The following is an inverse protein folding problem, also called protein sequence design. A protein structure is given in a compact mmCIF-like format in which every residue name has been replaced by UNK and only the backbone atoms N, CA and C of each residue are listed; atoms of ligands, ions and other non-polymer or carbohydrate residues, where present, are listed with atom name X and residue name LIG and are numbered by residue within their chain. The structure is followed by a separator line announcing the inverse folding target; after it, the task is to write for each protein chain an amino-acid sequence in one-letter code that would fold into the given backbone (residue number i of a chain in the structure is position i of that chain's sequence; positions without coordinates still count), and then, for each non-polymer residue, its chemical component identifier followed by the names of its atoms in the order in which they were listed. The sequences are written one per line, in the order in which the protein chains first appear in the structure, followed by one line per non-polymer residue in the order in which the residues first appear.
data_IF_967454252006
#
_entry.id   IF_967454252006
#
_cell.length_a   1.000
_cell.length_b   1.000
_cell.length_c   1.000
_cell.angle_alpha   90.00
_cell.angle_beta   90.00
_cell.angle_gamma   90.00
#
_symmetry.space_group_name_H-M   'P 1'
#
loop_
_entity.id
_entity.type
_entity.pdbx_description
1 polymer ?
#
# COMPACT_ATOMS: atom_id res chain seq x y z
N UNK A 1 -28.79 -45.14 -34.39
CA UNK A 1 -28.74 -44.04 -34.11
C UNK A 1 -27.91 -43.03 -33.41
N UNK A 2 -27.73 -42.12 -32.69
CA UNK A 2 -26.95 -41.57 -31.99
C UNK A 2 -27.61 -41.66 -30.95
N UNK A 3 -27.06 -41.65 -29.74
CA UNK A 3 -27.37 -41.16 -28.40
C UNK A 3 -26.02 -40.87 -27.44
N UNK A 4 -25.34 -39.40 -27.89
CA UNK A 4 -24.28 -38.69 -26.88
C UNK A 4 -25.65 -38.07 -25.63
N UNK A 5 -25.05 -38.81 -24.37
CA UNK A 5 -25.10 -38.10 -23.50
C UNK A 5 -23.94 -37.50 -22.36
N UNK A 6 -23.34 -36.60 -23.09
CA UNK A 6 -22.53 -35.49 -22.54
C UNK A 6 -23.44 -35.07 -21.74
N UNK A 7 -22.86 -35.23 -20.36
CA UNK A 7 -23.08 -34.52 -19.13
C UNK A 7 -22.21 -33.84 -18.53
N UNK A 8 -22.70 -32.74 -19.44
CA UNK A 8 -21.92 -31.21 -18.82
C UNK A 8 -22.41 -31.13 -17.22
N UNK A 9 -21.38 -31.07 -16.82
CA UNK A 9 -21.07 -30.75 -15.09
C UNK A 9 -20.74 -29.13 -15.52
N UNK A 10 -21.55 -28.33 -15.83
CA UNK A 10 -21.49 -26.63 -15.21
C UNK A 10 -21.66 -26.81 -14.05
N UNK A 11 -19.93 -26.89 -13.73
CA UNK A 11 -19.46 -26.62 -12.46
C UNK A 11 -19.82 -24.72 -12.45
N UNK A 12 -20.95 -24.48 -11.95
CA UNK A 12 -21.13 -22.92 -11.78
C UNK A 12 -20.07 -22.82 -10.50
N UNK A 13 -18.93 -22.09 -11.05
CA UNK A 13 -18.11 -21.51 -10.48
C UNK A 13 -18.77 -20.41 -9.17
N UNK A 14 -19.61 -20.53 -8.47
CA UNK A 14 -19.86 -20.30 -7.56
C UNK A 14 -19.07 -18.97 -7.54
N UNK A 15 -19.03 -17.43 -8.32
CA UNK A 15 -17.92 -16.13 -7.80
C UNK A 15 -19.25 -15.99 -6.60
N UNK A 16 -18.74 -16.58 -5.61
CA UNK A 16 -18.82 -15.70 -4.58
C UNK A 16 -18.01 -14.83 -4.65
N UNK A 17 -18.65 -13.72 -4.75
CA UNK A 17 -17.73 -12.25 -5.22
C UNK A 17 -17.16 -11.81 -3.80
N UNK A 18 -16.23 -12.42 -3.36
CA UNK A 18 -14.97 -12.67 -1.96
C UNK A 18 -14.53 -10.91 -2.39
N UNK A 19 -15.06 -10.10 -1.30
CA UNK A 19 -14.11 -8.90 -0.63
C UNK A 19 -13.00 -9.27 -1.02
N UNK A 20 -12.39 -8.75 -1.63
CA UNK A 20 -11.23 -8.62 -1.76
C UNK A 20 -9.86 -8.32 -0.76
N UNK A 21 -8.93 -9.33 -0.90
CA UNK A 21 -8.31 -9.53 0.45
C UNK A 21 -7.55 -8.26 0.55
N UNK A 22 -7.34 -7.84 1.81
CA UNK A 22 -6.32 -6.99 2.11
C UNK A 22 -5.05 -7.55 1.57
N UNK A 23 -4.54 -5.78 1.12
CA UNK A 23 -3.13 -6.10 0.79
C UNK A 23 -1.70 -5.70 1.20
N UNK A 24 -0.74 -6.16 1.43
CA UNK A 24 0.31 -6.17 2.39
C UNK A 24 1.72 -6.05 1.17
N UNK A 25 2.02 -4.61 1.10
CA UNK A 25 3.14 -4.38 0.13
C UNK A 25 4.48 -4.31 0.92
N UNK A 26 5.33 -4.88 0.20
CA UNK A 26 6.93 -4.07 0.81
C UNK A 26 7.80 -3.98 0.07
N UNK A 27 7.77 -2.35 -0.10
CA UNK A 27 8.52 -1.74 -1.22
C UNK A 27 10.20 -1.57 -0.40
N UNK A 28 11.36 -2.13 -1.16
CA UNK A 28 12.09 -1.61 -0.61
C UNK A 28 12.59 -0.24 -1.76
N UNK A 29 12.65 0.63 -0.88
CA UNK A 29 12.77 2.05 -1.43
C UNK A 29 14.18 2.63 -1.46
N UNK A 30 14.91 3.47 -2.55
CA UNK A 30 16.04 3.92 -3.19
C UNK A 30 16.30 4.96 -3.30
N UNK A 31 15.55 6.04 -2.56
CA UNK A 31 15.17 7.44 -2.84
C UNK A 31 16.83 8.28 -2.90
N UNK A 32 16.55 8.59 -4.06
CA UNK A 32 18.17 9.37 -4.22
C UNK A 32 18.09 11.15 -4.03
N UNK A 33 19.33 11.70 -3.81
CA UNK A 33 19.20 13.22 -3.58
C UNK A 33 19.16 13.54 -4.91
N UNK A 34 18.40 14.64 -4.95
CA UNK A 34 17.96 15.33 -6.06
C UNK A 34 18.32 17.28 -5.83
N UNK A 35 18.63 18.04 -6.89
CA UNK A 35 19.20 19.17 -6.17
C UNK A 35 17.96 20.08 -6.64
N UNK A 36 17.64 21.20 -5.89
CA UNK A 36 16.26 22.01 -5.67
C UNK A 36 16.84 23.47 -5.51
N UNK A 37 17.80 24.36 -6.56
CA UNK A 37 18.50 25.08 -6.34
C UNK A 37 19.56 25.24 -5.57
N UNK A 38 20.14 26.14 -4.53
CA UNK A 38 21.48 25.22 -4.03
C UNK A 38 20.57 23.96 -2.73
N UNK A 39 19.79 23.81 -2.23
CA UNK A 39 19.01 22.92 -1.58
C UNK A 39 19.14 21.28 -2.09
N UNK A 40 19.11 20.12 -1.25
CA UNK A 40 18.98 19.30 -1.72
C UNK A 40 17.40 18.29 -1.24
N UNK A 41 17.43 17.80 -2.15
CA UNK A 41 15.73 16.33 -1.38
C UNK A 41 16.19 15.18 -1.57
N UNK A 42 15.41 14.13 -0.99
CA UNK A 42 15.33 12.86 -1.52
C UNK A 42 14.21 12.31 -2.53
N UNK A 43 14.07 11.63 -3.75
CA UNK A 43 13.28 11.49 -4.67
C UNK A 43 13.35 9.86 -5.06
N UNK A 44 11.92 9.40 -4.96
CA UNK A 44 11.63 8.11 -5.50
C UNK A 44 10.93 8.21 -6.30
N UNK A 45 11.36 8.62 -7.60
CA UNK A 45 10.93 8.44 -9.03
C UNK A 45 10.25 6.62 -9.89
N UNK A 46 10.83 6.23 -8.92
CA UNK A 46 11.03 4.67 -9.21
C UNK A 46 9.37 4.21 -8.88
N UNK A 47 9.39 4.38 -7.80
CA UNK A 47 8.16 4.01 -6.94
C UNK A 47 7.00 3.49 -7.84
N UNK A 48 6.43 4.47 -9.03
CA UNK A 48 5.63 4.56 -9.62
C UNK A 48 5.29 3.45 -10.99
N UNK A 49 7.04 2.97 -11.18
CA UNK A 49 6.50 1.74 -12.16
C UNK A 49 6.92 0.29 -11.15
N UNK A 50 6.86 0.37 -9.89
CA UNK A 50 6.90 -0.75 -8.89
C UNK A 50 5.80 -2.06 -8.83
N UNK A 51 6.19 -3.04 -8.98
CA UNK A 51 4.57 -3.90 -9.22
C UNK A 51 3.56 -3.99 -7.83
N UNK A 52 4.10 -3.09 -6.69
CA UNK A 52 3.24 -2.82 -5.56
C UNK A 52 1.98 -1.54 -5.93
N UNK A 53 2.54 -0.65 -6.88
CA UNK A 53 2.02 0.73 -7.37
C UNK A 53 0.40 -0.39 -8.56
N UNK A 54 1.44 -1.17 -9.42
CA UNK A 54 0.52 -1.55 -10.43
C UNK A 54 -0.56 -2.48 -10.15
N UNK A 55 -0.21 -3.33 -8.47
CA UNK A 55 -1.15 -4.18 -8.25
C UNK A 55 -2.28 -3.64 -7.56
N UNK A 56 -1.85 -2.46 -6.79
CA UNK A 56 -3.38 -1.42 -6.15
C UNK A 56 -4.10 -0.95 -7.65
N UNK A 57 -3.65 -0.74 -8.39
CA UNK A 57 -4.28 -0.40 -9.15
C UNK A 57 -4.87 -1.27 -9.85
N UNK A 58 -4.52 -2.17 -10.11
CA UNK A 58 -5.33 -3.16 -10.61
C UNK A 58 -6.42 -3.69 -9.87
N UNK A 59 -5.89 -4.48 -8.74
CA UNK A 59 -6.86 -4.43 -7.29
C UNK A 59 -8.22 -3.58 -7.41
N UNK A 60 -7.78 -2.15 -7.54
CA UNK A 60 -9.05 -1.01 -7.19
C UNK A 60 -9.86 -1.45 -8.54
N UNK A 61 -9.13 -1.79 -9.65
CA UNK A 61 -10.02 -1.62 -10.94
C UNK A 61 -10.75 -3.24 -11.08
N UNK A 62 -10.35 -4.10 -10.37
CA UNK A 62 -11.32 -5.47 -10.40
C UNK A 62 -11.54 -6.05 -9.46
N UNK A 63 -11.40 -5.12 -7.92
CA UNK A 63 -12.21 -5.94 -6.55
C UNK A 63 -13.46 -5.23 -7.25
N UNK A 64 -14.80 -6.59 -6.48
CA UNK A 64 -15.85 -6.48 -5.82
C UNK A 64 -16.25 -5.55 -5.74
N UNK A 65 -17.66 -4.84 -5.38
CA UNK A 65 -18.55 -3.59 -4.65
C UNK A 65 -17.99 -4.07 -3.02
N UNK A 66 -17.96 -2.78 -1.77
CA UNK A 66 -17.16 -2.87 -0.64
C UNK A 66 -18.95 -3.28 -0.08
N UNK A 67 -19.05 -4.78 0.88
CA UNK A 67 -20.32 -4.72 1.48
C UNK A 67 -20.31 -4.72 2.46
N UNK A 68 -21.71 -4.44 2.90
CA UNK A 68 -22.34 -3.83 4.23
C UNK A 68 -22.08 -2.66 4.96
N UNK A 69 -20.91 -2.10 5.74
CA UNK A 69 -20.06 -0.99 6.40
C UNK A 69 -19.03 -0.69 5.78
N UNK A 70 -18.16 -1.29 4.94
CA UNK A 70 -17.08 -1.28 4.57
C UNK A 70 -17.00 0.01 3.76
N UNK A 71 -16.05 0.57 4.19
CA UNK A 71 -16.06 2.28 2.98
C UNK A 71 -15.20 2.27 1.81
N UNK A 72 -14.69 0.79 1.68
CA UNK A 72 -13.45 0.60 0.50
C UNK A 72 -13.98 -1.10 -0.20
N UNK A 73 -13.37 -0.96 -1.36
CA UNK A 73 -13.18 -2.30 -2.21
C UNK A 73 -12.48 -3.17 -1.75
N UNK A 74 -11.04 -2.56 -1.72
CA UNK A 74 -10.12 -2.96 -0.81
C UNK A 74 -9.05 -2.04 0.29
N UNK A 75 -8.75 -2.59 1.16
CA UNK A 75 -7.55 -1.85 1.71
C UNK A 75 -5.83 -2.44 1.37
N UNK A 76 -4.87 -1.78 1.37
CA UNK A 76 -3.77 -1.42 1.08
C UNK A 76 -2.73 -1.37 2.11
N UNK A 77 -1.69 -1.86 2.94
CA UNK A 77 -1.16 -1.27 3.79
C UNK A 77 0.37 -1.85 3.29
N UNK A 78 0.80 -0.73 3.01
CA UNK A 78 2.06 0.03 2.49
C UNK A 78 3.06 -0.05 3.10
N UNK A 79 4.20 -1.02 3.33
CA UNK A 79 5.64 -0.94 3.93
C UNK A 79 6.89 -0.29 3.01
N UNK A 80 6.88 0.96 2.71
CA UNK A 80 8.12 1.97 2.41
C UNK A 80 9.10 1.81 3.21
N UNK A 81 10.13 0.87 2.49
CA UNK A 81 11.47 0.54 3.62
C UNK A 81 12.20 1.18 2.59
N UNK A 82 13.19 2.14 3.73
CA UNK A 82 14.33 2.96 3.64
C UNK A 82 15.56 2.30 4.49
N UNK A 83 16.47 2.60 4.14
CA UNK A 83 17.46 2.29 4.98
C UNK A 83 17.57 2.96 6.44
N UNK A 84 18.62 2.50 7.26
CA UNK A 84 18.21 3.56 8.44
C UNK A 84 18.88 5.09 8.67
N UNK A 85 19.59 5.02 7.73
CA UNK A 85 20.15 6.67 7.77
C UNK A 85 20.38 7.20 6.60
N UNK A 86 19.05 6.96 5.40
CA UNK A 86 19.11 7.33 3.79
C UNK A 86 19.21 8.90 3.88
N UNK A 87 19.19 9.87 5.13
CA UNK A 87 19.05 11.47 4.85
C UNK A 87 20.40 11.86 5.19
N UNK A 88 21.11 11.11 5.57
CA UNK A 88 22.53 11.34 5.61
C UNK A 88 23.12 11.05 4.34
N UNK A 89 22.50 10.91 2.94
CA UNK A 89 22.87 11.21 1.65
C UNK A 89 22.97 12.73 1.43
N UNK A 90 21.72 13.36 2.24
CA UNK A 90 21.98 15.09 1.61
C UNK A 90 22.98 15.71 2.43
N UNK A 91 23.92 16.53 1.27
CA UNK A 91 25.15 17.33 2.04
C UNK A 91 24.13 19.24 2.67
N UNK A 92 23.05 19.26 1.77
CA UNK A 92 22.37 20.32 2.28
C UNK A 92 20.81 20.13 2.01
N UNK A 93 20.25 19.17 3.37
CA UNK A 93 18.96 19.13 2.93
C UNK A 93 17.88 20.75 3.27
N UNK A 94 16.72 20.72 2.76
CA UNK A 94 15.85 21.66 1.78
C UNK A 94 15.06 21.66 3.17
N UNK A 95 14.83 20.63 3.93
CA UNK A 95 13.86 20.47 4.89
C UNK A 95 14.74 19.90 5.94
N UNK A 96 14.24 20.37 7.41
CA UNK A 96 14.55 20.28 8.72
C UNK A 96 14.65 18.57 8.87
N UNK A 97 13.51 18.14 8.82
CA UNK A 97 13.07 16.79 8.73
C UNK A 97 13.32 15.95 7.49
N UNK A 98 13.74 14.77 7.69
CA UNK A 98 14.37 13.97 6.05
C UNK A 98 12.74 13.85 5.62
N UNK A 99 12.73 14.00 4.59
CA UNK A 99 11.50 14.17 3.67
C UNK A 99 11.71 13.14 1.75
N UNK A 100 10.52 12.84 1.82
CA UNK A 100 10.55 11.99 0.52
C UNK A 100 9.81 12.74 -0.53
N UNK A 101 10.44 12.95 -1.80
CA UNK A 101 9.57 13.67 -2.73
C UNK A 101 8.88 12.22 -3.46
N UNK A 102 7.45 12.47 -3.69
CA UNK A 102 6.82 11.27 -4.89
C UNK A 102 6.79 11.73 -6.09
N UNK A 103 6.57 10.62 -6.98
CA UNK A 103 5.66 11.63 -8.17
C UNK A 103 4.92 12.32 -8.24
N UNK A 104 3.96 12.95 -8.37
CA UNK A 104 2.53 13.53 -8.45
C UNK A 104 1.75 12.23 -8.73
N UNK A 105 0.77 12.23 -7.86
CA UNK A 105 -0.73 11.23 -8.29
C UNK A 105 -0.08 9.42 -8.14
N UNK A 106 0.79 9.38 -7.78
CA UNK A 106 1.82 8.09 -7.32
C UNK A 106 0.80 6.70 -6.60
N UNK A 107 0.12 7.13 -5.95
CA UNK A 107 -0.90 6.60 -5.08
C UNK A 107 -2.31 6.81 -5.12
N UNK A 108 -3.03 7.87 -5.95
CA UNK A 108 -4.13 7.78 -6.71
C UNK A 108 -3.73 9.27 -7.29
N UNK A 109 -5.20 8.87 -8.70
CA UNK A 109 -5.13 10.59 -9.71
C UNK A 109 -5.47 11.77 -8.83
N UNK A 110 -4.64 12.99 -8.18
CA UNK A 110 -5.03 13.73 -7.93
C UNK A 110 -4.81 13.32 -5.80
N UNK A 111 -4.18 12.67 -5.45
CA UNK A 111 -3.28 12.66 -4.25
C UNK A 111 -2.23 13.16 -4.14
N UNK A 112 -2.45 14.18 -2.98
CA UNK A 112 -1.24 14.89 -2.30
C UNK A 112 -0.72 14.63 -2.06
N UNK A 113 0.76 13.13 -1.96
CA UNK A 113 1.75 12.69 -1.27
C UNK A 113 2.55 13.77 -2.18
N UNK A 114 3.07 14.80 -2.57
CA UNK A 114 4.15 15.31 -2.80
C UNK A 114 5.70 15.06 -2.15
N UNK A 115 5.12 14.86 -0.64
CA UNK A 115 6.49 14.69 0.23
C UNK A 115 5.54 13.94 0.98
N UNK A 116 6.60 12.85 1.74
CA UNK A 116 6.45 11.97 2.82
C UNK A 116 8.03 12.15 4.04
N UNK A 117 7.25 12.68 5.11
CA UNK A 117 8.30 12.95 5.86
C UNK A 117 8.53 11.97 6.99
N UNK A 118 9.70 11.80 7.62
CA UNK A 118 10.10 10.67 8.45
C UNK A 118 10.31 11.54 9.24
N UNK A 119 9.24 11.18 10.21
CA UNK A 119 8.97 11.55 11.76
C UNK A 119 9.29 10.48 13.41
N UNK A 120 10.47 10.58 13.85
CA UNK A 120 10.72 9.62 14.06
C UNK A 120 9.87 9.55 15.69
N UNK A 121 9.39 10.06 15.88
CA UNK A 121 8.06 10.19 17.27
C UNK A 121 6.80 9.20 16.53
N UNK A 122 6.91 9.71 15.06
CA UNK A 122 5.72 9.12 14.65
C UNK A 122 6.15 7.32 14.17
N UNK A 123 7.23 7.04 14.05
CA UNK A 123 7.81 5.94 13.93
C UNK A 123 7.69 4.60 15.13
N UNK A 124 7.83 5.64 16.56
CA UNK A 124 8.37 4.82 17.64
C UNK A 124 6.08 4.20 17.99
N UNK A 125 5.51 4.89 17.35
CA UNK A 125 3.87 4.71 18.07
C UNK A 125 3.03 3.49 16.68
N UNK A 126 4.21 3.25 15.84
CA UNK A 126 3.38 2.46 14.27
C UNK A 126 2.31 1.63 14.46
N UNK A 127 1.32 0.73 15.78
CA UNK A 127 0.58 0.75 16.16
C UNK A 127 -0.85 1.66 16.00
N UNK A 128 -0.60 2.57 15.68
CA UNK A 128 -1.53 3.95 15.51
C UNK A 128 -1.41 4.77 14.28
N UNK A 129 -0.18 4.74 14.01
CA UNK A 129 0.36 6.03 13.44
C UNK A 129 0.70 5.70 11.83
N UNK A 130 -0.24 5.48 11.19
CA UNK A 130 -0.11 5.59 9.61
C UNK A 130 0.81 7.34 8.98
N UNK A 131 1.28 7.39 8.32
CA UNK A 131 2.48 8.14 7.52
C UNK A 131 1.54 9.08 6.33
N UNK A 132 0.80 8.76 5.50
CA UNK A 132 -0.02 8.73 4.49
C UNK A 132 -1.19 7.70 4.52
N UNK A 133 -2.39 8.93 3.52
CA UNK A 133 -3.13 8.06 3.25
C UNK A 133 -3.88 8.19 2.17
N UNK A 134 -3.50 7.61 0.94
CA UNK A 134 -4.26 7.96 -0.46
C UNK A 134 -5.54 6.74 -0.45
N UNK A 135 -6.46 7.83 -1.65
CA UNK A 135 -8.16 7.16 -1.83
C UNK A 135 -7.90 6.93 -3.50
N UNK A 136 -8.07 6.27 -3.70
CA UNK A 136 -7.95 5.85 -5.90
C UNK A 136 -9.87 5.74 -5.65
N UNK A 137 -10.44 6.55 -6.84
CA UNK A 137 -11.43 5.89 -6.91
C UNK A 137 -11.70 6.27 -8.48
N UNK A 138 -12.19 4.97 -9.01
CA UNK A 138 -11.66 4.61 -10.52
C UNK A 138 -12.98 3.59 -11.05
N UNK A 139 -13.88 3.90 -11.94
CA UNK A 139 -14.57 3.00 -12.26
C UNK A 139 -15.80 2.44 -11.07
N UNK A 140 -16.12 4.40 -10.78
CA UNK A 140 -17.33 3.83 -9.02
C UNK A 140 -16.57 3.15 -8.12
N UNK A 141 -15.47 2.04 -8.08
CA UNK A 141 -14.79 1.64 -6.99
C UNK A 141 -13.58 2.70 -6.26
N UNK A 142 -13.79 2.62 -4.80
CA UNK A 142 -12.81 3.44 -3.99
C UNK A 142 -12.03 2.13 -3.32
N UNK A 143 -10.82 2.55 -3.61
CA UNK A 143 -10.07 1.65 -2.62
C UNK A 143 -9.04 2.66 -1.84
N UNK A 144 -8.49 2.21 -0.82
CA UNK A 144 -7.35 3.09 0.31
C UNK A 144 -5.82 2.35 0.59
N UNK A 145 -5.24 2.88 0.25
CA UNK A 145 -4.09 2.72 0.54
C UNK A 145 -3.28 3.79 1.76
N UNK A 146 -3.13 2.76 2.79
CA UNK A 146 -2.45 3.10 4.36
C UNK A 146 -0.58 3.21 3.74
N UNK A 147 0.02 4.33 4.00
CA UNK A 147 1.32 4.04 3.76
C UNK A 147 2.18 4.35 4.76
N UNK A 148 3.44 3.52 5.33
CA UNK A 148 4.35 3.40 6.40
C UNK A 148 6.21 3.39 5.84
N UNK A 149 5.94 4.07 5.83
CA UNK A 149 7.90 4.83 6.29
C UNK A 149 8.39 4.26 7.13
N UNK A 150 9.73 3.24 6.33
CA UNK A 150 9.72 1.73 8.14
C UNK A 150 11.23 1.95 7.62
N UNK A 151 12.08 2.59 8.84
CA UNK A 151 13.46 2.21 8.24
C UNK A 151 13.90 0.84 8.67
N UNK A 152 14.65 0.47 7.62
CA UNK A 152 14.58 -1.20 8.00
C UNK A 152 15.88 -1.74 8.99
N UNK A 153 15.16 -2.94 9.85
CA UNK A 153 15.83 -3.03 10.89
C UNK A 153 16.13 -2.01 12.62
N UNK A 154 15.20 -1.14 11.87
CA UNK A 154 14.80 -0.40 13.35
C UNK A 154 13.21 -0.47 13.67
N UNK A 155 12.44 -0.25 12.54
CA UNK A 155 10.95 0.32 12.94
C UNK A 155 10.11 -1.19 12.51
N UNK A 156 9.07 -1.27 13.28
CA UNK A 156 8.54 -2.38 13.02
C UNK A 156 7.96 -2.23 11.64
N UNK A 157 7.48 -3.39 11.06
CA UNK A 157 6.72 -3.16 9.26
C UNK A 157 4.77 -3.81 9.95
N UNK A 158 4.37 -3.12 9.19
CA UNK A 158 3.14 -3.06 9.49
C UNK A 158 2.64 -4.67 8.83
N UNK A 159 2.21 -5.82 9.24
CA UNK A 159 1.82 -7.03 8.73
C UNK A 159 0.57 -7.31 9.33
N UNK A 160 -0.11 -8.31 8.41
CA UNK A 160 -1.21 -9.36 8.70
C UNK A 160 -1.64 -9.47 10.40
N UNK A 161 -0.33 -10.28 11.05
CA UNK A 161 -0.33 -10.09 12.38
C UNK A 161 -0.56 -8.78 13.31
N UNK A 162 0.27 -8.32 12.93
CA UNK A 162 -0.10 -6.91 13.71
C UNK A 162 -1.70 -6.18 13.62
N UNK A 163 -2.42 -6.37 12.02
CA UNK A 163 -3.27 -5.71 11.89
C UNK A 163 -4.28 -6.48 12.81
N UNK A 164 -4.54 -8.49 12.46
CA UNK A 164 -5.71 -9.12 13.73
C UNK A 164 -5.02 -8.51 14.94
N UNK A 165 -3.79 -8.70 15.60
CA UNK A 165 -4.18 -8.28 16.66
C UNK A 165 -4.81 -7.08 17.35
N UNK A 166 -5.07 -6.17 16.48
CA UNK A 166 -5.51 -4.46 16.63
C UNK A 166 -7.30 -4.61 16.36
N UNK A 167 -7.56 -5.69 15.53
CA UNK A 167 -9.40 -6.43 15.40
C UNK A 167 -9.38 -7.38 16.16
N UNK A 168 -10.49 -6.70 17.06
CA UNK A 168 -11.28 -8.12 17.75
C UNK A 168 -12.24 -9.17 16.53
N UNK A 169 -12.59 -7.90 15.11
CA UNK A 169 -13.23 -8.74 14.42
C UNK A 169 -12.75 -9.48 13.62
N UNK A 170 -11.24 -9.20 13.55
CA UNK A 170 -10.76 -10.19 12.48
C UNK A 170 -10.37 -11.34 12.78
N UNK A 171 -10.16 -11.83 14.44
CA UNK A 171 -9.95 -12.77 15.17
C UNK A 171 -10.93 -13.77 15.27
N UNK A 172 -12.36 -13.18 15.16
CA UNK A 172 -13.52 -13.81 15.23
C UNK A 172 -14.01 -14.16 13.67
N UNK A 173 -13.64 -13.29 12.81
CA UNK A 173 -13.91 -14.32 11.54
C UNK A 173 -13.42 -14.86 10.25
N UNK A 174 -11.85 -15.34 10.79
CA UNK A 174 -11.08 -15.40 10.16
C UNK A 174 -10.58 -14.16 8.85
N UNK A 175 -9.39 -13.86 8.90
CA UNK A 175 -8.98 -12.87 8.17
C UNK A 175 -7.95 -13.12 7.04
N UNK A 176 -8.69 -12.72 5.43
CA UNK A 176 -8.17 -13.22 4.29
C UNK A 176 -7.26 -11.83 3.99
N UNK A 177 -6.07 -12.05 3.25
CA UNK A 177 -5.13 -11.29 2.83
C UNK A 177 -3.96 -11.59 1.99
N UNK A 178 -3.40 -10.68 1.05
CA UNK A 178 -2.03 -11.36 0.49
C UNK A 178 -1.14 -10.41 1.12
N UNK A 179 0.10 -11.21 0.73
CA UNK A 179 1.65 -10.36 1.34
C UNK A 179 2.33 -10.68 -0.05
N UNK A 180 2.93 -9.04 0.07
CA UNK A 180 4.17 -9.20 -1.33
C UNK A 180 5.27 -9.07 -0.75
N UNK A 181 5.74 -10.27 -0.43
CA UNK A 181 7.16 -10.32 0.24
C UNK A 181 8.43 -9.99 -1.03
N UNK A 182 9.64 -9.42 -0.68
CA UNK A 182 10.47 -9.26 -1.30
C UNK A 182 11.11 -10.68 -2.09
#
# INVERSE_FOLDING_TARGET
MRTLIALAFCVLASTAHGKCQDRYYYYEAKPLPAKVKNWQILEDNSIQFSREIKDFLNMTATCSPAEGKDAYHFTAYFNYIVEPNFWKKLSNPLYKNPAIRLPNGVYANGANASTMDVVEFNQKNRKSFTQYRAELSYGGKTSVIYVYVVRKGIDEMYTPLLNVSMSKTYQQNGYYFTEYKP
#
